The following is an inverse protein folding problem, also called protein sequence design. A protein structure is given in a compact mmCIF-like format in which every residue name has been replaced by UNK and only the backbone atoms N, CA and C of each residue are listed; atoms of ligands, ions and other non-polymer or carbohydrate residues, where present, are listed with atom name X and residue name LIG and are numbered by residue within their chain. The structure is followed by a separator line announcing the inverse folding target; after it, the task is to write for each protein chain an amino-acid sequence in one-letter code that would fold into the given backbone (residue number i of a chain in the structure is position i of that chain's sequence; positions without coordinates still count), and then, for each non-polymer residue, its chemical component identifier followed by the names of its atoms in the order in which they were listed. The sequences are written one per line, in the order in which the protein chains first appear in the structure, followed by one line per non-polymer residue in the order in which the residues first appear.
data_IF_055101854924
#
_entry.id   IF_055101854924
#
_cell.length_a   1.000
_cell.length_b   1.000
_cell.length_c   1.000
_cell.angle_alpha   90.00
_cell.angle_beta   90.00
_cell.angle_gamma   90.00
#
_symmetry.space_group_name_H-M   'P 1'
#
loop_
_entity.id
_entity.type
_entity.pdbx_description
1 polymer ?
#
# COMPACT_ATOMS: atom_id res chain seq x y z
N UNK A 1 37.36 12.30 -20.93
CA UNK A 1 36.08 11.67 -20.57
C UNK A 1 35.03 12.24 -19.49
N UNK A 2 34.10 12.88 -20.12
CA UNK A 2 32.88 14.02 -19.38
C UNK A 2 32.62 12.84 -18.86
N UNK A 3 31.99 13.18 -16.98
CA UNK A 3 31.18 12.73 -16.47
C UNK A 3 30.05 12.76 -16.50
N UNK A 4 29.45 11.54 -17.30
CA UNK A 4 27.61 11.83 -17.47
C UNK A 4 27.03 11.57 -15.66
N UNK A 5 26.66 12.84 -15.16
CA UNK A 5 25.91 12.75 -14.29
C UNK A 5 24.78 12.66 -14.48
N UNK A 6 23.80 11.74 -14.45
CA UNK A 6 22.22 11.63 -14.52
C UNK A 6 21.91 11.99 -13.34
N UNK A 7 21.03 13.50 -12.86
CA UNK A 7 20.09 13.57 -11.67
C UNK A 7 19.03 12.54 -11.56
N UNK A 8 18.96 12.01 -10.43
CA UNK A 8 18.04 10.90 -9.76
C UNK A 8 17.41 12.02 -9.59
N UNK A 9 16.18 12.32 -10.13
CA UNK A 9 15.29 13.67 -9.98
C UNK A 9 13.98 12.39 -9.71
N UNK A 10 13.58 12.55 -8.24
CA UNK A 10 12.71 11.86 -7.76
C UNK A 10 10.85 12.68 -7.94
N UNK A 11 10.73 11.93 -8.99
CA UNK A 11 9.62 12.35 -9.54
C UNK A 11 8.44 12.26 -9.02
N UNK A 12 8.41 11.27 -8.39
CA UNK A 12 6.67 11.42 -7.11
C UNK A 12 6.89 12.46 -6.33
N UNK A 13 7.79 13.75 -6.02
CA UNK A 13 7.22 14.82 -5.55
C UNK A 13 6.89 16.01 -6.43
N UNK A 14 6.62 15.91 -7.58
CA UNK A 14 6.39 17.02 -8.99
C UNK A 14 5.16 16.49 -9.45
N UNK A 15 4.53 15.44 -9.44
CA UNK A 15 2.94 15.09 -9.71
C UNK A 15 2.14 16.09 -9.18
N UNK A 16 1.74 17.20 -10.03
CA UNK A 16 0.65 17.89 -9.58
C UNK A 16 -0.23 16.73 -9.19
N UNK A 17 -1.01 16.47 -8.04
CA UNK A 17 -2.51 15.96 -7.91
C UNK A 17 -3.42 15.71 -9.35
N UNK A 18 -3.44 15.21 -9.99
CA UNK A 18 -4.34 15.20 -10.89
C UNK A 18 -5.44 15.44 -10.50
N UNK A 19 -6.64 16.68 -10.93
CA UNK A 19 -8.03 16.59 -9.92
C UNK A 19 -8.74 15.56 -11.06
N UNK A 20 -8.86 14.79 -10.17
CA UNK A 20 -9.69 13.66 -10.50
C UNK A 20 -11.31 14.07 -9.84
N UNK A 21 -11.75 13.60 -10.42
CA UNK A 21 -13.39 13.99 -9.83
C UNK A 21 -13.62 13.35 -8.64
N UNK A 22 -14.01 14.29 -7.37
CA UNK A 22 -14.47 13.83 -5.90
C UNK A 22 -15.81 13.12 -6.31
N UNK A 23 -16.19 12.06 -6.09
CA UNK A 23 -16.73 11.44 -5.87
C UNK A 23 -18.07 11.37 -4.59
N UNK A 24 -19.12 12.00 -4.33
CA UNK A 24 -19.49 12.24 -3.09
C UNK A 24 -19.81 10.65 -2.97
N UNK A 25 -19.61 9.98 -1.39
CA UNK A 25 -19.99 9.00 -0.78
C UNK A 25 -21.55 8.58 -1.25
N UNK A 26 -21.89 7.75 -2.08
CA UNK A 26 -23.39 7.75 -1.75
C UNK A 26 -23.71 5.77 -1.21
N UNK A 27 -22.52 5.69 -0.94
CA UNK A 27 -22.61 4.12 -0.11
C UNK A 27 -22.64 2.70 -1.30
N UNK A 28 -22.26 3.32 -2.77
CA UNK A 28 -22.82 2.44 -3.90
C UNK A 28 -21.49 2.41 -4.84
N UNK A 29 -20.14 2.44 -4.12
CA UNK A 29 -18.83 2.22 -5.18
C UNK A 29 -19.19 1.32 -5.57
N UNK A 30 -19.35 0.25 -7.39
CA UNK A 30 -19.27 -0.77 -7.79
C UNK A 30 -18.05 -0.52 -9.10
N UNK A 31 -17.61 -1.61 -9.04
CA UNK A 31 -16.74 -1.56 -10.44
C UNK A 31 -17.52 -1.98 -11.56
N UNK A 32 -16.31 -1.98 -12.53
CA UNK A 32 -17.25 -2.00 -13.94
C UNK A 32 -17.75 -3.17 -14.25
N UNK A 33 -17.84 -4.22 -13.65
CA UNK A 33 -18.78 -5.52 -13.44
C UNK A 33 -19.92 -5.57 -12.21
N UNK A 34 -20.02 -4.22 -12.01
CA UNK A 34 -20.99 -4.07 -10.70
C UNK A 34 -20.90 -4.65 -9.48
N UNK A 35 -20.05 -5.26 -9.26
CA UNK A 35 -19.76 -5.86 -7.84
C UNK A 35 -19.02 -4.60 -6.78
N UNK A 36 -19.85 -4.74 -5.87
CA UNK A 36 -19.66 -3.66 -4.55
C UNK A 36 -18.49 -3.46 -3.96
N UNK A 37 -17.94 -2.70 -3.77
CA UNK A 37 -16.95 -2.46 -2.69
C UNK A 37 -17.19 -2.55 -1.04
N UNK A 38 -16.78 -4.25 -0.85
CA UNK A 38 -17.12 -4.58 0.65
C UNK A 38 -16.06 -4.72 1.54
N UNK A 39 -14.68 -4.80 0.92
CA UNK A 39 -13.89 -5.80 1.80
C UNK A 39 -12.46 -4.53 1.66
N UNK A 40 -11.70 -4.04 2.71
CA UNK A 40 -10.97 -3.23 2.41
C UNK A 40 -9.30 -3.90 2.99
N UNK A 41 -8.81 -4.81 1.80
CA UNK A 41 -6.95 -5.42 2.44
C UNK A 41 -6.08 -4.30 2.30
N UNK A 42 -5.93 -3.95 4.17
CA UNK A 42 -4.46 -3.24 4.11
C UNK A 42 -3.15 -4.06 4.15
N UNK A 43 -2.28 -3.70 3.74
CA UNK A 43 -1.08 -4.38 3.62
C UNK A 43 -0.11 -3.72 4.57
N UNK A 44 0.36 -4.00 5.63
CA UNK A 44 1.08 -3.06 6.52
C UNK A 44 2.25 -3.05 6.83
N UNK A 45 2.66 -3.90 6.40
CA UNK A 45 4.23 -3.88 5.63
C UNK A 45 4.45 -5.48 5.15
N UNK A 46 5.90 -4.77 4.42
CA UNK A 46 6.55 -5.83 3.27
C UNK A 46 7.58 -7.10 3.65
N UNK A 47 7.33 -7.25 5.67
CA UNK A 47 8.43 -8.14 6.12
C UNK A 47 7.68 -9.17 6.22
N UNK A 48 8.27 -10.66 6.54
CA UNK A 48 7.96 -11.61 7.31
C UNK A 48 9.22 -12.33 7.57
N UNK A 49 8.72 -12.89 8.75
CA UNK A 49 9.54 -13.77 9.54
C UNK A 49 9.66 -15.22 8.71
N UNK A 50 8.86 -15.51 8.51
CA UNK A 50 8.96 -16.59 7.62
C UNK A 50 9.51 -16.64 5.96
N UNK A 51 9.71 -17.70 5.15
CA UNK A 51 10.19 -18.19 3.95
C UNK A 51 9.43 -18.52 3.35
N UNK A 52 8.01 -18.99 3.23
CA UNK A 52 7.59 -20.16 2.48
C UNK A 52 7.72 -20.26 1.29
N UNK A 53 7.53 -21.73 1.02
CA UNK A 53 8.31 -21.64 -0.69
C UNK A 53 7.49 -20.91 -1.82
N UNK A 54 5.86 -21.02 -1.31
CA UNK A 54 5.03 -20.42 -2.38
C UNK A 54 4.80 -19.37 -2.01
N UNK A 55 5.15 -18.08 -1.46
CA UNK A 55 5.08 -16.93 -1.30
C UNK A 55 6.41 -16.05 -0.88
N UNK A 56 7.41 -16.60 -0.10
CA UNK A 56 8.66 -15.52 0.00
C UNK A 56 9.61 -16.62 0.15
N UNK A 57 10.31 -17.39 -1.21
CA UNK A 57 11.36 -18.47 -1.22
C UNK A 57 12.37 -17.61 -1.13
N UNK A 58 13.08 -18.46 -0.23
CA UNK A 58 14.89 -17.94 0.30
C UNK A 58 15.64 -17.46 -0.72
N UNK A 59 15.54 -17.75 -1.89
CA UNK A 59 16.65 -17.68 -3.23
C UNK A 59 15.65 -16.54 -3.80
N UNK A 60 14.77 -15.72 -3.63
CA UNK A 60 14.51 -14.38 -4.16
C UNK A 60 14.61 -13.59 -2.50
N UNK A 61 14.08 -13.78 -1.85
CA UNK A 61 13.79 -12.84 -0.52
C UNK A 61 14.90 -13.64 0.74
N UNK A 62 16.22 -13.34 0.25
CA UNK A 62 17.47 -13.40 1.12
C UNK A 62 17.81 -12.38 2.41
N UNK A 63 18.57 -12.30 2.86
CA UNK A 63 19.72 -11.11 3.59
C UNK A 63 19.47 -10.08 3.21
N UNK A 64 19.82 -9.77 1.80
CA UNK A 64 20.36 -8.83 1.30
C UNK A 64 18.87 -8.29 0.49
N UNK A 65 17.92 -8.65 0.77
CA UNK A 65 16.73 -8.31 -0.19
C UNK A 65 15.88 -7.00 0.12
N UNK A 66 15.97 -5.99 -0.71
CA UNK A 66 15.68 -4.97 -0.31
C UNK A 66 14.57 -4.53 -0.03
N UNK A 67 13.86 -4.60 1.11
CA UNK A 67 12.68 -4.30 1.67
C UNK A 67 12.70 -2.47 1.67
N UNK A 68 11.07 -2.44 1.60
CA UNK A 68 11.18 -0.93 1.74
C UNK A 68 10.96 -0.26 2.79
N UNK A 69 11.72 1.08 2.50
CA UNK A 69 12.26 1.39 4.29
C UNK A 69 11.06 2.27 4.59
N UNK A 70 11.18 2.34 5.81
CA UNK A 70 9.91 2.71 7.21
C UNK A 70 8.98 4.24 6.47
N UNK A 71 9.79 4.94 5.59
CA UNK A 71 9.10 5.99 5.47
C UNK A 71 8.01 6.03 3.58
N UNK A 72 8.44 4.90 3.16
CA UNK A 72 8.13 4.02 2.20
C UNK A 72 6.68 3.87 2.42
N UNK A 73 6.48 3.38 3.82
CA UNK A 73 5.41 2.72 4.25
C UNK A 73 4.18 3.45 4.69
N UNK A 74 2.62 3.49 4.10
CA UNK A 74 1.58 3.92 4.91
C UNK A 74 1.54 4.86 6.29
N UNK A 75 1.50 5.77 6.70
CA UNK A 75 2.06 5.91 8.06
C UNK A 75 0.34 5.69 8.94
N UNK A 76 0.08 5.44 9.73
CA UNK A 76 -0.85 4.57 11.10
C UNK A 76 -2.66 6.02 10.61
N UNK A 77 -2.02 7.20 10.43
CA UNK A 77 -2.99 8.51 9.86
C UNK A 77 -3.30 7.95 9.08
N UNK A 78 -2.28 7.73 7.85
CA UNK A 78 -2.68 7.81 6.36
C UNK A 78 -3.82 6.84 6.27
N UNK A 79 -3.42 5.52 6.73
CA UNK A 79 -4.42 4.54 6.74
C UNK A 79 -5.25 4.56 7.43
N UNK A 80 -5.81 5.36 8.60
CA UNK A 80 -6.88 5.27 9.45
C UNK A 80 -8.37 6.25 8.11
N UNK A 81 -6.79 7.21 8.17
CA UNK A 81 -7.72 8.64 6.68
C UNK A 81 -8.10 7.33 5.27
N UNK A 82 -7.75 7.08 4.75
CA UNK A 82 -8.19 5.91 4.13
C UNK A 82 -9.13 5.31 4.32
N UNK A 83 -9.27 4.05 5.77
CA UNK A 83 -10.06 3.49 5.63
C UNK A 83 -11.66 4.14 6.37
N UNK A 84 -11.31 5.44 6.53
CA UNK A 84 -12.44 5.94 7.23
C UNK A 84 -13.46 6.61 5.03
N UNK A 85 -12.40 7.16 4.72
CA UNK A 85 -12.92 7.34 3.41
C UNK A 85 -13.41 5.96 2.67
N UNK A 86 -12.75 4.61 2.77
CA UNK A 86 -13.36 3.74 2.22
C UNK A 86 -14.70 3.37 2.79
N UNK A 87 -15.01 3.51 3.90
CA UNK A 87 -15.98 2.92 5.28
C UNK A 87 -17.50 3.80 4.37
N UNK A 88 -16.80 4.94 4.10
CA UNK A 88 -17.93 6.19 3.91
C UNK A 88 -18.64 5.73 1.78
N UNK A 89 -17.77 4.99 1.55
CA UNK A 89 -17.89 4.54 0.24
C UNK A 89 -18.85 3.20 -0.10
N UNK A 90 -18.95 2.24 1.45
CA UNK A 90 -19.47 1.04 1.41
C UNK A 90 -18.63 -0.18 2.39
N UNK A 91 -17.63 0.41 2.06
CA UNK A 91 -16.45 -1.08 2.98
C UNK A 91 -17.45 -1.18 3.92
N UNK A 92 -17.14 -2.36 4.28
CA UNK A 92 -17.60 -3.40 5.49
C UNK A 92 -16.85 -4.15 6.72
N UNK A 93 -15.28 -4.61 5.44
CA UNK A 93 -14.83 -5.47 6.66
C UNK A 93 -13.31 -5.03 6.30
N UNK A 94 -12.51 -4.50 7.21
CA UNK A 94 -11.10 -3.94 6.84
C UNK A 94 -10.05 -5.56 7.48
N UNK A 95 -9.28 -5.95 6.59
CA UNK A 95 -8.51 -7.11 7.23
C UNK A 95 -7.56 -6.58 7.13
N UNK A 96 -6.31 -6.76 8.12
CA UNK A 96 -4.46 -6.19 7.77
C UNK A 96 -3.99 -7.40 7.72
N UNK A 97 -3.12 -7.26 6.62
CA UNK A 97 -2.44 -7.96 5.97
C UNK A 97 -1.05 -7.12 5.69
N UNK A 98 0.10 -8.35 5.25
CA UNK A 98 1.38 -7.69 4.94
C UNK A 98 2.32 -8.81 3.72
N UNK A 99 3.63 -8.89 4.42
CA UNK A 99 4.28 -10.56 5.17
C UNK A 99 3.49 -10.53 6.09
N UNK A 100 3.98 -10.37 7.34
CA UNK A 100 3.75 -10.66 8.79
C UNK A 100 3.14 -9.63 9.51
N UNK A 101 2.04 -9.05 9.68
CA UNK A 101 1.41 -8.04 10.24
C UNK A 101 1.92 -7.43 11.48
N UNK A 102 2.31 -8.49 12.37
CA UNK A 102 2.72 -8.22 13.80
C UNK A 102 4.06 -8.13 14.16
N UNK A 103 5.03 -8.08 12.69
CA UNK A 103 6.55 -7.32 13.06
C UNK A 103 6.04 -5.83 12.74
N UNK A 104 4.85 -5.25 12.55
CA UNK A 104 4.68 -3.66 12.20
C UNK A 104 4.66 -3.30 13.55
N UNK A 105 5.79 -2.16 13.97
CA UNK A 105 5.81 -2.13 15.52
C UNK A 105 4.87 -1.20 15.84
N UNK A 106 3.92 -1.43 16.96
CA UNK A 106 2.80 -0.06 17.33
C UNK A 106 1.48 -0.65 16.71
N UNK A 107 1.59 -2.10 16.20
CA UNK A 107 0.21 -2.59 16.02
C UNK A 107 -0.14 -3.61 16.69
#
# INVERSE_FOLDING_TARGET
MAERVIPIVDLRRSAPAAALPTIAPAGLLADRLGRPLTDLRISVTDRCNFRCSYCMPKDVFDKDYDYLPHSALLSFEEITRLARLFAEHGTRKIRLTGGEPLLRKNI
#
